data_IF_600000154302
#
_entry.id   IF_600000154302
#
_cell.length_a   1.000
_cell.length_b   1.000
_cell.length_c   1.000
_cell.angle_alpha   90.00
_cell.angle_beta   90.00
_cell.angle_gamma   90.00
#
_symmetry.space_group_name_H-M   'P 1'
#
loop_
_entity.id
_entity.type
_entity.pdbx_description
1 polymer ?
#
# COMPACT_ATOMS: atom_id res chain seq x y z
N UNK A 1 -1.16 -9.54 3.75
CA UNK A 1 -1.39 -8.36 4.16
C UNK A 1 -2.30 -7.34 3.07
N UNK A 2 -1.16 -7.04 2.27
CA UNK A 2 -1.62 -5.58 1.84
C UNK A 2 -2.56 -5.90 0.94
N UNK A 3 -2.72 -7.23 0.05
CA UNK A 3 -3.87 -7.54 -0.63
C UNK A 3 -5.08 -7.52 0.11
N UNK A 4 -5.33 -7.88 1.11
CA UNK A 4 -6.52 -8.21 2.22
C UNK A 4 -6.64 -6.51 2.84
N UNK A 5 -6.24 -5.35 3.05
CA UNK A 5 -6.27 -4.40 3.39
C UNK A 5 -6.95 -3.75 2.00
N UNK A 6 -6.35 -3.82 0.63
CA UNK A 6 -7.07 -3.17 -0.54
C UNK A 6 -8.64 -3.92 -0.65
N UNK A 7 -8.71 -5.18 -0.53
CA UNK A 7 -9.80 -5.50 -0.67
C UNK A 7 -10.71 -4.94 0.07
N UNK A 8 -10.72 -4.72 1.80
CA UNK A 8 -11.22 -4.20 2.35
C UNK A 8 -12.05 -2.68 1.79
N UNK A 9 -11.51 -2.00 0.90
CA UNK A 9 -11.52 -0.82 0.55
C UNK A 9 -12.16 -0.62 -0.48
N UNK A 10 -12.42 -2.26 -1.22
CA UNK A 10 -13.05 -2.06 -2.53
C UNK A 10 -13.70 -1.59 -3.07
N UNK A 11 -14.89 -1.56 -1.84
CA UNK A 11 -15.90 -0.72 -2.32
C UNK A 11 -16.79 0.44 -2.32
N UNK A 12 -15.38 1.50 -1.43
CA UNK A 12 -14.98 2.76 -1.84
C UNK A 12 -14.72 3.46 -3.72
N UNK A 13 -14.14 2.83 -4.30
CA UNK A 13 -13.85 2.87 -5.98
C UNK A 13 -11.96 2.44 -5.93
N UNK A 14 -11.52 2.57 -6.93
CA UNK A 14 -10.16 2.16 -6.64
C UNK A 14 -9.14 3.56 -6.55
N UNK A 15 -9.56 4.41 -6.36
CA UNK A 15 -8.46 5.94 -6.52
C UNK A 15 -8.97 5.87 -4.83
N UNK A 16 -10.19 5.54 -3.97
CA UNK A 16 -9.86 5.85 -2.62
C UNK A 16 -9.59 4.19 -1.90
N UNK A 17 -9.61 3.22 -2.89
CA UNK A 17 -8.86 2.27 -2.04
C UNK A 17 -7.72 2.26 -2.07
N UNK A 18 -6.79 2.60 -3.12
CA UNK A 18 -4.92 2.64 -3.54
C UNK A 18 -5.10 3.77 -2.23
N UNK A 19 -5.81 4.69 -2.06
CA UNK A 19 -5.00 5.88 -1.41
C UNK A 19 -5.44 5.40 0.31
N UNK A 20 -6.58 4.67 0.70
CA UNK A 20 -6.82 4.37 2.07
C UNK A 20 -5.96 3.40 2.09
N UNK A 21 -5.12 2.32 1.34
CA UNK A 21 -4.43 1.41 1.57
C UNK A 21 -3.13 2.27 2.10
N UNK A 22 -2.38 2.62 1.31
CA UNK A 22 -1.17 3.24 1.13
C UNK A 22 -1.21 4.06 2.66
N UNK A 23 -2.53 5.24 3.53
CA UNK A 23 -2.45 5.49 4.53
C UNK A 23 -2.49 4.40 5.80
N UNK A 24 -3.26 3.37 5.41
CA UNK A 24 -3.40 2.26 6.23
C UNK A 24 -2.41 1.23 6.29
N UNK A 25 -1.43 1.47 5.59
CA UNK A 25 0.26 1.07 5.95
C UNK A 25 1.26 2.13 6.87
N UNK A 26 0.70 3.45 5.75
CA UNK A 26 1.87 4.20 6.60
C UNK A 26 1.73 4.48 8.30
N UNK A 27 0.56 4.30 8.41
CA UNK A 27 0.18 5.29 9.75
C UNK A 27 0.12 3.80 11.23
N UNK A 28 -0.25 2.60 10.25
CA UNK A 28 -0.29 1.04 11.22
C UNK A 28 0.89 0.24 10.87
N UNK A 29 1.56 0.17 10.03
CA UNK A 29 2.45 -1.25 9.85
C UNK A 29 3.83 -0.51 10.58
N UNK A 30 4.40 -1.95 11.33
CA UNK A 30 5.47 -1.26 11.49
C UNK A 30 6.98 -0.61 10.90
N UNK A 31 7.81 -0.06 11.29
CA UNK A 31 9.08 0.56 9.95
C UNK A 31 9.73 -0.48 8.98
N UNK A 32 9.74 -1.87 10.09
CA UNK A 32 10.35 -3.15 9.32
C UNK A 32 9.56 -3.61 7.98
N UNK A 33 8.30 -3.98 8.38
CA UNK A 33 7.43 -3.96 7.42
C UNK A 33 7.17 -3.16 6.16
N UNK A 34 7.66 -2.13 6.86
CA UNK A 34 7.44 -1.13 5.50
C UNK A 34 8.75 -0.95 4.23
N UNK A 35 9.38 -1.14 4.63
CA UNK A 35 11.16 -1.58 4.20
C UNK A 35 10.80 -3.01 3.70
N UNK A 36 9.92 -3.79 4.38
CA UNK A 36 10.04 -5.20 3.65
C UNK A 36 9.26 -4.72 2.26
N UNK A 37 8.27 -4.50 2.41
CA UNK A 37 7.22 -4.46 0.89
C UNK A 37 7.84 -3.64 -0.20
N UNK A 38 8.75 -3.15 0.09
CA UNK A 38 8.63 -1.49 -0.48
C UNK A 38 10.44 -2.06 -0.88
N UNK A 39 11.37 -3.01 -0.73
CA UNK A 39 12.19 -3.71 -1.25
C UNK A 39 12.11 -5.13 -1.59
N UNK A 40 10.66 -6.13 -1.46
CA UNK A 40 10.96 -7.32 -1.79
C UNK A 40 9.97 -7.67 -2.93
N UNK A 41 9.64 -8.67 -3.63
CA UNK A 41 9.18 -8.78 -4.42
C UNK A 41 7.18 -8.58 -4.30
N UNK A 42 6.31 -7.97 -5.61
CA UNK A 42 5.36 -7.32 -5.65
C UNK A 42 4.36 -7.95 -6.58
N UNK A 43 5.09 -8.77 -7.08
CA UNK A 43 4.05 -9.66 -8.12
C UNK A 43 2.78 -10.06 -7.78
N UNK A 44 2.86 -10.60 -6.77
CA UNK A 44 1.67 -11.16 -6.36
C UNK A 44 0.65 -10.34 -5.42
N UNK A 45 1.07 -8.90 -5.67
CA UNK A 45 0.41 -8.04 -5.24
C UNK A 45 -1.00 -7.69 -5.94
N UNK A 46 -2.03 -7.26 -5.93
CA UNK A 46 -3.08 -6.79 -6.38
C UNK A 46 -2.74 -5.17 -7.16
N UNK A 47 -3.59 -5.01 -8.15
CA UNK A 47 -3.73 -3.95 -8.52
C UNK A 47 -3.32 -2.29 -7.50
N UNK A 48 -4.75 -2.53 -6.97
CA UNK A 48 -4.70 -1.75 -6.11
C UNK A 48 -3.46 -1.25 -4.97
N UNK A 49 -2.98 -2.76 -4.20
CA UNK A 49 -2.23 -2.67 -3.28
C UNK A 49 -1.01 -2.42 -3.84
N UNK A 50 -0.64 -2.67 -5.45
CA UNK A 50 0.49 -2.29 -5.62
C UNK A 50 0.65 -0.83 -6.10
N UNK A 51 -0.06 -0.27 -6.19
CA UNK A 51 -0.48 1.13 -6.93
C UNK A 51 0.13 1.95 -5.24
N UNK A 52 -0.77 1.56 -4.28
CA UNK A 52 -0.82 1.81 -2.95
C UNK A 52 0.82 2.01 -2.60
N UNK A 53 1.86 0.85 -2.78
CA UNK A 53 2.90 1.24 -2.16
C UNK A 53 3.85 2.06 -2.91
N UNK A 54 3.51 2.03 -4.70
CA UNK A 54 4.02 2.90 -5.21
C UNK A 54 3.61 4.67 -4.68
N UNK A 55 2.45 4.93 -4.22
CA UNK A 55 1.92 5.71 -3.62
C UNK A 55 3.18 6.34 -2.72
N UNK A 56 3.05 5.31 -1.57
CA UNK A 56 3.83 5.18 -0.31
C UNK A 56 5.23 5.44 -0.69
N UNK A 57 5.70 4.92 -1.74
CA UNK A 57 7.21 4.97 -2.07
C UNK A 57 7.80 6.56 -2.26
N UNK A 58 6.70 7.05 -3.27
CA UNK A 58 6.87 8.52 -3.95
C UNK A 58 7.06 9.30 -2.52
N UNK A 59 6.30 9.03 -1.83
CA UNK A 59 6.10 10.19 -0.19
C UNK A 59 7.06 10.22 0.49
N UNK A 60 7.98 9.00 0.46
CA UNK A 60 9.26 8.61 1.45
C UNK A 60 10.43 9.20 0.27
N UNK A 61 10.14 8.95 -0.57
CA UNK A 61 11.16 10.07 -1.38
C UNK A 61 10.93 11.90 -1.58
N UNK A 62 9.84 11.96 -1.09
CA UNK A 62 9.71 13.33 -1.28
C UNK A 62 10.15 14.31 0.07
N UNK A 63 9.94 13.67 0.98
CA UNK A 63 10.33 14.04 2.22
C UNK A 63 12.09 13.58 3.07
#
# INVERSE_FOLDING_TARGET
>A
MANQIAANFAAQGEAEAIRATADHIRLFWDPRMKAGILAGDRSELSPVACAAIDQLSAEVRAG
#
